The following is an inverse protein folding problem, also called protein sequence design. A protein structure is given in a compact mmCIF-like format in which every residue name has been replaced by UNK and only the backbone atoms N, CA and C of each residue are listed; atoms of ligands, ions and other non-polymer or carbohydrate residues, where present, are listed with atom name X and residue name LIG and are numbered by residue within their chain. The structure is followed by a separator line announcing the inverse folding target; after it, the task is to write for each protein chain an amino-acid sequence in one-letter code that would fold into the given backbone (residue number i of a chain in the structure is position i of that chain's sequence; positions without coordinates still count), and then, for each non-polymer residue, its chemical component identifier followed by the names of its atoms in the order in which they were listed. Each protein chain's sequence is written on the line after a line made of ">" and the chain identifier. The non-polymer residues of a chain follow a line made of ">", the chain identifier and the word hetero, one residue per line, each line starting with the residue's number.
data_IF_614071203310
#
_entry.id   IF_614071203310
#
_cell.length_a   1.000
_cell.length_b   1.000
_cell.length_c   1.000
_cell.angle_alpha   90.00
_cell.angle_beta   90.00
_cell.angle_gamma   90.00
#
_symmetry.space_group_name_H-M   'P 1'
#
loop_
_entity.id
_entity.type
_entity.pdbx_description
1 polymer ?
#
# COMPACT_ATOMS: atom_id res chain seq x y z
N UNK A 1 35.79 -24.83 33.65
CA UNK A 1 35.25 -23.25 34.13
C UNK A 1 35.43 -22.37 32.81
N UNK A 2 36.49 -22.07 32.79
CA UNK A 2 36.10 -20.89 31.55
C UNK A 2 35.56 -21.20 30.55
N UNK A 3 35.11 -22.46 29.68
CA UNK A 3 33.84 -22.45 28.81
C UNK A 3 32.57 -22.20 29.10
N UNK A 4 32.14 -22.61 30.49
CA UNK A 4 31.33 -22.13 31.11
C UNK A 4 30.65 -20.55 31.35
N UNK A 5 32.10 -19.91 31.71
CA UNK A 5 31.88 -18.69 31.51
C UNK A 5 31.61 -17.21 30.01
N UNK A 6 32.28 -18.45 29.69
CA UNK A 6 32.67 -17.41 27.89
C UNK A 6 30.60 -17.71 27.64
N UNK A 7 30.56 -19.55 27.90
CA UNK A 7 28.96 -19.05 27.14
C UNK A 7 27.94 -18.41 27.74
N UNK A 8 28.08 -18.58 29.09
CA UNK A 8 27.15 -17.50 30.11
C UNK A 8 27.28 -15.70 29.20
N UNK A 9 28.68 -15.26 29.10
CA UNK A 9 28.90 -14.04 28.47
C UNK A 9 28.01 -13.82 27.14
N UNK A 10 28.39 -14.79 26.13
CA UNK A 10 27.51 -14.97 24.88
C UNK A 10 26.02 -14.77 24.58
N UNK A 11 25.68 -15.85 25.85
CA UNK A 11 24.01 -15.62 26.08
C UNK A 11 23.16 -14.10 26.73
N UNK A 12 24.30 -13.28 27.63
CA UNK A 12 23.99 -12.03 28.37
C UNK A 12 24.03 -11.52 27.01
N UNK A 13 24.86 -11.19 25.75
CA UNK A 13 25.18 -9.93 25.18
C UNK A 13 24.10 -10.54 24.14
N UNK A 14 23.61 -11.61 23.66
CA UNK A 14 22.34 -12.18 22.72
C UNK A 14 21.19 -11.31 23.18
N UNK A 15 20.74 -11.35 24.52
CA UNK A 15 19.74 -10.76 25.24
C UNK A 15 19.76 -8.74 25.28
N UNK A 16 21.24 -8.67 24.77
CA UNK A 16 21.08 -6.73 24.74
C UNK A 16 21.25 -6.60 23.37
N UNK A 17 20.95 -7.58 22.38
CA UNK A 17 21.34 -7.45 20.81
C UNK A 17 20.23 -6.59 20.26
N UNK A 18 18.68 -6.80 21.10
CA UNK A 18 17.40 -6.24 20.87
C UNK A 18 17.86 -4.61 20.90
N UNK A 19 18.08 -4.02 20.32
CA UNK A 19 18.29 -2.52 20.38
C UNK A 19 17.07 -1.96 18.71
N UNK A 20 16.08 -1.17 19.24
CA UNK A 20 14.96 -0.75 18.06
C UNK A 20 15.77 0.44 17.47
N UNK A 21 15.65 0.66 15.98
CA UNK A 21 16.52 1.28 15.37
C UNK A 21 15.36 2.52 15.41
N UNK A 22 16.69 3.37 16.03
CA UNK A 22 16.50 4.69 16.69
C UNK A 22 16.15 5.88 15.22
N UNK A 23 15.10 5.42 14.34
CA UNK A 23 15.13 6.77 13.42
C UNK A 23 14.68 7.70 13.83
N UNK A 24 16.02 9.29 13.90
CA UNK A 24 15.13 10.51 14.95
C UNK A 24 13.78 10.75 13.97
N UNK A 25 13.28 10.85 15.16
CA UNK A 25 12.18 11.19 15.32
C UNK A 25 11.48 12.64 15.03
N UNK A 26 11.65 13.07 13.54
CA UNK A 26 11.00 14.18 13.23
C UNK A 26 9.49 14.59 13.51
N UNK A 27 9.07 14.28 14.98
CA UNK A 27 7.84 14.92 15.61
C UNK A 27 7.55 16.32 14.63
N UNK A 28 8.09 16.98 14.70
CA UNK A 28 7.07 18.56 13.98
C UNK A 28 6.88 18.04 12.12
N UNK A 29 8.09 17.11 12.12
CA UNK A 29 7.63 17.30 10.36
C UNK A 29 6.47 16.17 10.20
N UNK A 30 6.62 15.22 10.82
CA UNK A 30 5.00 14.24 10.98
C UNK A 30 3.76 15.07 11.62
N UNK A 31 4.15 15.98 12.63
CA UNK A 31 3.10 16.40 12.65
C UNK A 31 2.60 17.47 11.87
N UNK A 32 3.23 18.53 10.77
CA UNK A 32 3.15 19.41 9.72
C UNK A 32 2.32 18.26 8.79
N UNK A 33 2.63 17.46 8.40
CA UNK A 33 2.61 16.05 7.28
C UNK A 33 0.99 15.92 8.19
N UNK A 34 0.17 15.38 9.01
CA UNK A 34 -0.38 15.70 9.54
C UNK A 34 -1.77 16.36 9.85
N UNK A 35 -1.19 17.38 9.95
CA UNK A 35 -1.90 18.44 9.70
C UNK A 35 -2.27 19.49 8.10
N UNK A 36 -1.31 18.97 7.41
CA UNK A 36 -1.93 19.35 5.96
C UNK A 36 -2.24 18.49 5.47
N UNK A 37 -2.64 17.15 5.54
CA UNK A 37 -3.34 16.15 4.95
C UNK A 37 -4.65 16.00 5.57
N UNK A 38 -4.78 16.30 6.94
CA UNK A 38 -6.23 16.46 7.52
C UNK A 38 -6.48 17.64 6.89
N UNK A 39 -6.10 19.05 6.75
CA UNK A 39 -6.54 20.12 6.32
C UNK A 39 -6.99 20.14 4.86
N UNK A 40 -6.17 18.78 4.23
CA UNK A 40 -6.60 19.04 2.62
C UNK A 40 -7.98 18.02 2.23
N UNK A 41 -8.35 17.41 3.62
CA UNK A 41 -9.86 16.27 3.58
C UNK A 41 -10.98 17.37 3.34
N UNK A 42 -12.35 16.75 2.90
CA UNK A 42 -12.94 17.05 2.97
C UNK A 42 -14.02 17.03 4.29
N UNK A 43 -13.09 16.00 5.49
CA UNK A 43 -13.78 16.67 6.64
C UNK A 43 -13.16 17.25 7.66
N UNK A 44 -12.04 17.69 7.11
CA UNK A 44 -10.66 17.75 8.06
C UNK A 44 -10.19 17.06 9.31
N UNK A 45 -10.25 15.67 8.71
CA UNK A 45 -9.58 14.50 9.09
C UNK A 45 -8.59 13.41 8.41
N UNK A 46 -7.80 13.25 9.29
CA UNK A 46 -6.55 12.21 8.39
C UNK A 46 -8.25 10.76 8.36
N UNK A 47 -9.06 10.46 8.91
CA UNK A 47 -9.60 9.67 8.28
C UNK A 47 -10.82 9.26 7.09
N UNK A 48 -10.74 10.63 6.85
CA UNK A 48 -10.94 10.59 4.95
C UNK A 48 -10.49 9.40 4.34
N UNK A 49 -9.01 9.56 4.34
CA UNK A 49 -8.26 8.82 3.49
C UNK A 49 -8.36 7.39 3.64
N UNK A 50 -8.60 6.99 4.95
CA UNK A 50 -9.14 5.57 5.37
C UNK A 50 -9.80 4.84 3.94
N UNK A 51 -9.30 4.30 3.16
CA UNK A 51 -10.10 3.43 1.82
C UNK A 51 -11.32 2.26 2.89
N UNK A 52 -12.85 2.49 2.77
CA UNK A 52 -13.74 1.23 2.82
C UNK A 52 -13.54 -0.19 3.11
N UNK A 53 -13.98 -1.22 3.49
CA UNK A 53 -13.85 -2.40 3.62
C UNK A 53 -14.19 -2.75 1.70
N UNK A 54 -12.93 -3.39 1.38
CA UNK A 54 -13.17 -3.95 -0.24
C UNK A 54 -14.55 -4.54 -0.86
N UNK A 55 -15.30 -5.55 0.14
CA UNK A 55 -16.72 -5.71 -0.39
C UNK A 55 -17.71 -4.76 -0.31
N UNK A 56 -17.27 -3.43 0.71
CA UNK A 56 -18.41 -2.71 0.44
C UNK A 56 -18.63 -2.01 -0.23
N UNK A 57 -19.07 -2.29 -1.79
CA UNK A 57 -18.96 -1.85 -3.27
C UNK A 57 -19.28 -0.56 -3.09
N UNK A 58 -20.46 -0.16 -2.34
CA UNK A 58 -21.06 1.05 -2.17
C UNK A 58 -20.39 2.20 -1.39
N UNK A 59 -19.81 1.58 -0.17
CA UNK A 59 -18.65 3.21 -0.02
C UNK A 59 -17.44 3.63 -0.72
N UNK A 60 -17.12 2.84 -1.47
CA UNK A 60 -16.04 2.70 -2.07
C UNK A 60 -16.00 4.34 -3.31
N UNK A 61 -15.51 4.90 -3.12
CA UNK A 61 -15.54 6.25 -4.25
C UNK A 61 -15.84 5.94 -5.38
N UNK A 62 -16.44 6.70 -6.49
CA UNK A 62 -17.11 5.81 -7.48
C UNK A 62 -17.46 6.92 -8.15
N UNK A 63 -17.51 6.91 -9.88
CA UNK A 63 -18.77 7.56 -10.72
C UNK A 63 -19.82 7.83 -10.28
N UNK A 64 -20.92 8.25 -10.00
CA UNK A 64 -22.35 8.39 -9.92
C UNK A 64 -23.07 7.31 -10.79
N UNK A 65 -22.58 7.58 -12.25
CA UNK A 65 -23.06 7.02 -13.38
C UNK A 65 -22.78 5.37 -13.67
N UNK A 66 -21.67 5.14 -12.63
CA UNK A 66 -21.04 3.75 -12.67
C UNK A 66 -20.94 3.12 -11.28
N UNK A 67 -21.74 2.80 -10.57
CA UNK A 67 -22.25 2.25 -9.31
C UNK A 67 -21.40 0.66 -9.44
N UNK A 68 -20.37 0.18 -8.80
CA UNK A 68 -19.82 -1.01 -8.16
C UNK A 68 -21.17 -2.15 -8.49
N UNK A 69 -20.81 -3.31 -8.91
CA UNK A 69 -21.04 -4.68 -8.82
C UNK A 69 -20.45 -5.58 -8.84
N UNK A 70 -20.07 -6.68 -8.00
CA UNK A 70 -19.51 -8.03 -7.81
C UNK A 70 -18.89 -8.61 -9.25
N UNK A 71 -19.87 -8.39 -10.13
CA UNK A 71 -19.79 -8.88 -11.42
C UNK A 71 -19.32 -7.77 -12.36
N UNK A 72 -19.05 -6.98 -11.81
CA UNK A 72 -18.20 -5.65 -13.05
C UNK A 72 -16.84 -5.50 -12.39
N UNK A 73 -16.38 -6.14 -11.16
CA UNK A 73 -15.29 -6.01 -10.65
C UNK A 73 -14.67 -7.02 -11.02
N UNK A 74 -15.27 -8.32 -11.06
CA UNK A 74 -14.85 -9.76 -11.57
C UNK A 74 -14.53 -9.34 -13.38
N UNK A 75 -15.48 -8.33 -13.79
CA UNK A 75 -14.89 -8.38 -15.56
C UNK A 75 -13.65 -7.52 -15.58
N UNK A 76 -13.64 -6.56 -14.54
CA UNK A 76 -12.62 -5.68 -14.24
C UNK A 76 -11.48 -6.05 -14.27
N UNK A 77 -11.68 -7.29 -13.02
CA UNK A 77 -9.87 -8.05 -13.19
C UNK A 77 -9.65 -8.54 -14.60
N UNK A 78 -10.48 -9.51 -14.94
CA UNK A 78 -9.96 -10.07 -15.95
C UNK A 78 -9.48 -8.87 -17.28
N UNK A 79 -10.37 -8.23 -17.13
CA UNK A 79 -9.95 -6.80 -18.53
C UNK A 79 -8.40 -6.36 -18.45
N UNK A 80 -8.41 -5.90 -16.81
CA UNK A 80 -7.40 -5.60 -16.37
C UNK A 80 -5.77 -6.09 -16.82
N UNK A 81 -6.10 -7.69 -17.25
CA UNK A 81 -5.20 -8.32 -17.72
C UNK A 81 -5.08 -8.82 -19.16
N UNK A 82 -5.98 -8.20 -20.10
CA UNK A 82 -6.67 -8.36 -21.27
C UNK A 82 -5.21 -7.79 -22.66
N UNK A 83 -4.77 -8.51 -23.51
CA UNK A 83 -4.03 -7.78 -23.79
C UNK A 83 -4.30 -7.95 -25.39
N UNK A 84 -5.43 -8.17 -25.78
CA UNK A 84 -5.93 -7.76 -27.06
C UNK A 84 -6.52 -6.27 -26.98
N UNK A 85 -6.70 -5.58 -26.28
CA UNK A 85 -7.16 -3.90 -25.56
C UNK A 85 -5.69 -3.02 -26.30
N UNK A 86 -4.46 -3.59 -26.35
CA UNK A 86 -3.61 -3.22 -26.98
C UNK A 86 -3.58 -2.88 -28.21
N UNK A 87 -4.05 -2.53 -29.57
CA UNK A 87 -4.11 -3.01 -30.55
C UNK A 87 -3.67 -1.54 -31.38
N UNK A 88 -3.64 -0.27 -30.21
CA UNK A 88 -3.16 1.03 -30.34
C UNK A 88 -1.74 1.10 -30.16
N UNK A 89 -1.18 0.02 -30.25
CA UNK A 89 0.76 0.30 -29.58
C UNK A 89 1.34 0.91 -30.24
N UNK A 90 2.00 1.90 -29.74
CA UNK A 90 3.25 3.08 -30.13
C UNK A 90 4.07 2.28 -31.23
N UNK A 91 4.24 0.83 -31.19
CA UNK A 91 4.81 0.22 -32.09
C UNK A 91 4.26 -1.21 -32.24
N UNK A 92 4.06 -1.34 -33.79
CA UNK A 92 3.49 -2.47 -34.47
C UNK A 92 3.97 -3.95 -33.90
N UNK A 93 4.85 -4.01 -33.18
CA UNK A 93 5.53 -5.17 -32.42
C UNK A 93 4.74 -5.00 -31.21
N UNK A 94 4.14 -3.99 -30.88
CA UNK A 94 3.39 -3.97 -29.16
C UNK A 94 1.99 -4.95 -29.29
N UNK A 95 1.77 -4.67 -30.71
CA UNK A 95 0.33 -4.63 -30.46
C UNK A 95 -0.14 -6.20 -30.25
N UNK A 96 -1.19 -6.01 -28.78
CA UNK A 96 -1.75 -7.43 -28.23
C UNK A 96 -1.21 -7.62 -27.46
N UNK A 97 0.43 -7.28 -27.34
CA UNK A 97 1.38 -8.30 -25.97
C UNK A 97 1.62 -7.59 -24.88
N UNK A 98 0.62 -6.51 -24.32
CA UNK A 98 0.63 -5.54 -23.13
C UNK A 98 -0.96 -5.58 -22.24
N UNK A 99 -0.78 -5.24 -21.07
CA UNK A 99 -1.99 -4.64 -20.96
C UNK A 99 -1.72 -3.82 -19.31
N UNK A 100 -3.22 -3.63 -19.03
CA UNK A 100 -2.69 -2.52 -17.83
C UNK A 100 -1.81 -3.75 -16.81
N UNK A 101 -1.69 -4.76 -16.70
CA UNK A 101 -0.74 -5.36 -15.62
C UNK A 101 0.51 -5.84 -15.92
N UNK A 102 0.79 -5.05 -17.14
CA UNK A 102 2.64 -5.33 -17.81
C UNK A 102 3.56 -4.08 -17.38
#
# INVERSE_FOLDING_TARGET
>A
MKIRYLAVIILISSIWACTKDQMPSLIELDQELEDLVSRSSATGDLDFYILPDENDLAAIPQDPKNPLTPAKVELGKLLFYETGFAMDAMKESGQGTYSCAS
#
